data_IF_267677659846
#
_entry.id   IF_267677659846
#
_cell.length_a   1.000
_cell.length_b   1.000
_cell.length_c   1.000
_cell.angle_alpha   90.00
_cell.angle_beta   90.00
_cell.angle_gamma   90.00
#
_symmetry.space_group_name_H-M   'P 1'
#
loop_
_entity.id
_entity.type
_entity.pdbx_description
1 polymer ?
#
# COMPACT_ATOMS: atom_id res chain seq x y z
N UNK A 1 -22.27 1.99 -10.90
CA UNK A 1 -21.08 1.51 -10.31
C UNK A 1 -20.87 -0.12 -9.76
N UNK A 2 -21.66 -0.70 -9.09
CA UNK A 2 -21.56 -2.08 -8.91
C UNK A 2 -22.03 -2.93 -10.44
N UNK A 3 -22.91 -2.82 -11.16
CA UNK A 3 -23.35 -2.91 -12.69
C UNK A 3 -22.66 -2.90 -13.06
N UNK A 4 -21.61 -1.50 -13.13
CA UNK A 4 -20.02 -1.12 -14.88
C UNK A 4 -19.14 -2.59 -13.87
N UNK A 5 -19.31 -2.51 -12.66
CA UNK A 5 -18.16 -3.75 -12.14
C UNK A 5 -18.49 -4.80 -12.72
N UNK A 6 -19.97 -5.61 -12.07
CA UNK A 6 -20.00 -6.54 -12.83
C UNK A 6 -20.29 -6.97 -14.71
N UNK A 7 -20.94 -6.15 -15.11
CA UNK A 7 -20.63 -6.21 -16.53
C UNK A 7 -19.21 -6.70 -16.80
N UNK A 8 -17.96 -5.42 -16.29
CA UNK A 8 -16.71 -5.70 -16.78
C UNK A 8 -15.90 -7.29 -16.41
N UNK A 9 -16.37 -7.68 -14.95
CA UNK A 9 -16.17 -9.08 -14.59
C UNK A 9 -17.00 -10.00 -14.76
N UNK A 10 -18.08 -10.27 -16.00
CA UNK A 10 -18.95 -10.95 -16.44
C UNK A 10 -19.64 -11.23 -15.09
N UNK A 11 -20.28 -10.74 -14.08
CA UNK A 11 -20.43 -11.66 -12.92
C UNK A 11 -19.55 -12.27 -12.16
N UNK A 12 -18.13 -12.22 -12.31
CA UNK A 12 -17.17 -12.86 -11.80
C UNK A 12 -16.71 -12.20 -10.50
N UNK A 13 -15.96 -12.84 -9.75
CA UNK A 13 -15.06 -12.12 -8.58
C UNK A 13 -13.79 -11.93 -9.24
N UNK A 14 -13.39 -10.71 -9.32
CA UNK A 14 -12.10 -10.50 -10.30
C UNK A 14 -10.87 -10.66 -9.40
N UNK A 15 -11.02 -11.17 -8.54
CA UNK A 15 -9.89 -12.26 -7.66
C UNK A 15 -9.88 -13.76 -7.87
N UNK A 16 -10.62 -14.28 -7.40
CA UNK A 16 -10.77 -15.97 -7.88
C UNK A 16 -11.69 -16.36 -9.24
N UNK A 17 -12.41 -15.70 -9.69
CA UNK A 17 -12.77 -16.04 -11.39
C UNK A 17 -14.27 -16.39 -10.91
N UNK A 18 -14.77 -16.68 -9.40
CA UNK A 18 -15.62 -17.82 -9.41
C UNK A 18 -17.21 -16.51 -9.76
N UNK A 19 -18.03 -17.50 -10.16
CA UNK A 19 -19.40 -16.79 -10.38
C UNK A 19 -20.16 -16.70 -8.96
N UNK A 20 -20.58 -15.45 -8.84
CA UNK A 20 -21.09 -14.93 -7.13
C UNK A 20 -22.11 -14.09 -7.26
N UNK A 21 -22.68 -13.73 -5.71
CA UNK A 21 -23.07 -12.14 -5.69
C UNK A 21 -21.45 -11.45 -5.40
N UNK A 22 -21.74 -10.34 -6.24
CA UNK A 22 -20.45 -9.28 -5.96
C UNK A 22 -20.67 -8.40 -4.84
N UNK A 23 -19.47 -7.90 -4.39
CA UNK A 23 -19.62 -6.73 -3.47
C UNK A 23 -18.58 -5.79 -4.71
N UNK A 24 -18.59 -4.09 -4.76
CA UNK A 24 -17.81 -3.47 -4.96
C UNK A 24 -16.96 -3.06 -3.61
N UNK A 25 -15.30 -3.54 -4.12
CA UNK A 25 -14.49 -2.52 -3.06
C UNK A 25 -13.32 -1.42 -3.28
N UNK A 26 -13.42 -0.57 -2.94
CA UNK A 26 -12.49 0.97 -3.30
C UNK A 26 -11.21 0.18 -2.55
N UNK A 27 -10.31 0.07 -4.02
CA UNK A 27 -9.06 0.50 -3.62
C UNK A 27 -8.17 1.71 -3.32
N UNK A 28 -8.19 1.72 -1.89
CA UNK A 28 -7.80 2.62 -1.23
C UNK A 28 -6.27 3.03 -2.14
N UNK A 29 -5.43 4.08 -2.34
CA UNK A 29 -6.14 5.89 -1.83
C UNK A 29 -7.35 6.27 -2.46
N UNK A 30 -7.25 5.39 -3.35
CA UNK A 30 -8.80 6.24 -4.54
C UNK A 30 -10.06 6.28 -3.69
N UNK A 31 -11.30 7.45 -3.84
CA UNK A 31 -11.94 7.28 -3.27
C UNK A 31 -13.25 6.53 -3.51
N UNK A 32 -13.03 5.60 -4.56
CA UNK A 32 -13.91 5.22 -5.32
C UNK A 32 -15.20 5.75 -6.36
N UNK A 33 -15.06 6.58 -6.62
CA UNK A 33 -15.46 7.63 -7.34
C UNK A 33 -15.68 6.96 -8.69
N UNK A 34 -15.22 6.34 -9.56
CA UNK A 34 -15.13 5.78 -10.69
C UNK A 34 -14.94 3.92 -10.66
N UNK A 35 -15.73 3.40 -11.46
CA UNK A 35 -15.55 1.71 -11.75
C UNK A 35 -13.76 1.31 -11.58
N UNK A 36 -13.33 2.51 -11.90
CA UNK A 36 -11.64 2.01 -11.85
C UNK A 36 -10.63 1.86 -11.00
N UNK A 37 -11.71 2.55 -9.97
CA UNK A 37 -11.20 3.02 -8.52
C UNK A 37 -11.76 2.07 -7.77
N UNK A 38 -12.21 0.82 -8.44
CA UNK A 38 -13.04 -0.23 -7.61
C UNK A 38 -12.81 -1.82 -7.83
N UNK A 39 -12.71 -2.78 -7.48
CA UNK A 39 -12.85 -4.23 -7.85
C UNK A 39 -14.37 -4.79 -7.46
N UNK A 40 -14.82 -5.74 -8.38
CA UNK A 40 -15.91 -6.74 -7.99
C UNK A 40 -15.74 -7.99 -7.46
N UNK A 41 -15.89 -8.16 -5.92
CA UNK A 41 -15.36 -9.22 -4.87
C UNK A 41 -16.43 -10.16 -4.38
N UNK A 42 -16.44 -11.49 -4.54
CA UNK A 42 -17.01 -12.13 -2.97
C UNK A 42 -17.12 -12.15 -2.28
N UNK A 43 -17.78 -12.73 -1.56
CA UNK A 43 -18.37 -12.97 -0.16
C UNK A 43 -16.81 -13.38 0.75
N UNK A 44 -16.13 -14.45 -0.33
CA UNK A 44 -15.29 -15.50 0.48
C UNK A 44 -14.11 -14.35 0.36
N UNK A 45 -13.86 -13.85 -0.71
CA UNK A 45 -12.59 -12.93 -1.16
C UNK A 45 -12.98 -11.53 -0.10
N UNK A 46 -13.81 -11.03 0.24
CA UNK A 46 -13.91 -10.13 1.49
C UNK A 46 -13.70 -10.31 3.00
N UNK A 47 -14.02 -11.53 3.25
CA UNK A 47 -13.64 -12.58 4.53
C UNK A 47 -12.54 -12.56 4.89
N UNK A 48 -11.87 -13.48 2.77
CA UNK A 48 -10.47 -13.39 3.49
C UNK A 48 -9.26 -12.81 3.64
N UNK A 49 -9.78 -11.60 2.71
CA UNK A 49 -9.00 -10.39 2.76
C UNK A 49 -8.98 -9.85 4.37
N UNK A 50 -9.09 -10.27 5.27
CA UNK A 50 -9.00 -9.78 6.67
C UNK A 50 -7.52 -10.29 7.27
N UNK A 51 -7.20 -11.74 6.91
CA UNK A 51 -6.34 -12.15 7.40
C UNK A 51 -5.60 -12.69 6.42
N UNK A 52 -4.90 -11.95 5.26
CA UNK A 52 -4.71 -13.23 4.13
C UNK A 52 -3.82 -14.14 4.34
N UNK A 53 -2.69 -13.56 5.31
CA UNK A 53 -1.73 -15.03 5.51
C UNK A 53 -2.48 -16.07 6.43
N UNK A 54 -3.56 -15.91 7.04
CA UNK A 54 -4.34 -17.18 7.76
C UNK A 54 -5.00 -17.90 6.49
N UNK A 55 -5.44 -17.59 5.48
CA UNK A 55 -6.01 -17.56 4.23
C UNK A 55 -4.96 -18.52 3.19
N UNK A 56 -4.05 -18.44 2.79
CA UNK A 56 -2.60 -18.68 2.24
C UNK A 56 -3.09 -19.27 1.08
N UNK A 57 -3.71 -20.38 1.38
CA UNK A 57 -4.08 -21.28 0.33
C UNK A 57 -5.42 -20.67 -0.98
N UNK A 58 -6.39 -19.97 -0.08
CA UNK A 58 -7.29 -19.45 -1.06
C UNK A 58 -6.41 -18.77 -2.09
N UNK A 59 -5.49 -17.66 -1.78
CA UNK A 59 -4.87 -17.09 -2.71
C UNK A 59 -4.13 -17.62 -3.05
N UNK A 60 -3.96 -18.64 -3.29
CA UNK A 60 -3.46 -19.48 -4.78
C UNK A 60 -4.24 -19.17 -6.09
N UNK A 61 -5.35 -18.67 -6.41
CA UNK A 61 -6.35 -18.45 -7.08
C UNK A 61 -5.33 -17.23 -7.99
N UNK A 62 -4.85 -16.06 -7.36
CA UNK A 62 -4.32 -15.16 -7.66
C UNK A 62 -3.60 -15.01 -8.61
N UNK A 63 -3.03 -16.22 -8.89
CA UNK A 63 -2.00 -16.79 -10.29
C UNK A 63 -2.43 -16.31 -11.21
N UNK A 64 -4.06 -16.59 -11.70
CA UNK A 64 -4.62 -15.89 -12.69
C UNK A 64 -4.97 -14.86 -12.52
N UNK A 65 -5.49 -14.25 -11.47
CA UNK A 65 -6.00 -12.48 -11.52
C UNK A 65 -4.93 -11.65 -11.75
N UNK A 66 -3.89 -11.92 -11.37
CA UNK A 66 -2.62 -11.54 -11.40
C UNK A 66 -2.06 -10.39 -12.81
N UNK A 67 -2.60 -11.26 -14.00
CA UNK A 67 -2.73 -11.32 -15.77
C UNK A 67 -3.87 -9.99 -15.75
N UNK A 68 -4.16 -9.81 -15.04
CA UNK A 68 -5.86 -8.67 -15.24
C UNK A 68 -4.69 -7.52 -15.91
N UNK A 69 -5.95 -6.77 -16.99
CA UNK A 69 -5.05 -5.89 -17.38
C UNK A 69 -5.99 -4.85 -16.62
N UNK A 70 -6.51 -4.46 -15.45
CA UNK A 70 -7.15 -4.07 -14.70
C UNK A 70 -6.55 -3.29 -13.80
N UNK A 71 -5.99 -1.89 -13.39
CA UNK A 71 -5.39 -1.57 -12.42
C UNK A 71 -4.91 -2.23 -11.22
N UNK A 72 -6.89 -1.44 -10.83
CA UNK A 72 -7.02 -2.02 -9.79
C UNK A 72 -7.33 -3.30 -8.72
N UNK A 73 -7.44 -4.10 -10.00
CA UNK A 73 -7.10 -5.59 -9.80
C UNK A 73 -5.67 -6.24 -9.47
N UNK A 74 -4.94 -5.21 -10.34
CA UNK A 74 -3.09 -5.57 -10.19
C UNK A 74 -2.90 -5.01 -8.98
N UNK A 75 -3.50 -4.17 -8.85
CA UNK A 75 -2.99 -3.45 -7.13
C UNK A 75 -3.44 -4.63 -5.97
N UNK A 76 -4.62 -4.54 -6.35
CA UNK A 76 -5.43 -5.67 -5.09
C UNK A 76 -4.63 -6.83 -4.84
N UNK A 77 -3.94 -7.76 -6.09
CA UNK A 77 -3.57 -8.82 -6.03
C UNK A 77 -2.04 -8.19 -5.63
N UNK A 78 -1.35 -7.32 -6.12
CA UNK A 78 -0.45 -7.24 -5.72
C UNK A 78 -0.03 -7.31 -3.69
N UNK A 79 -1.14 -6.58 -3.06
CA UNK A 79 -1.23 -6.30 -1.81
C UNK A 79 -1.53 -7.21 -1.18
N UNK A 80 -2.81 -8.24 -1.77
CA UNK A 80 -3.08 -9.67 -1.06
C UNK A 80 -2.10 -10.25 -1.35
N UNK A 81 -0.61 -10.77 -1.99
CA UNK A 81 0.50 -11.32 -2.05
C UNK A 81 1.59 -10.75 -1.17
N UNK A 82 1.41 -9.55 -1.05
CA UNK A 82 2.48 -8.98 -0.32
C UNK A 82 2.08 -9.47 1.50
N UNK A 83 0.70 -9.55 1.79
CA UNK A 83 0.34 -9.68 3.01
C UNK A 83 0.35 -10.98 3.16
N UNK A 84 0.29 -12.30 2.28
CA UNK A 84 0.05 -13.68 2.24
C UNK A 84 1.81 -13.96 2.67
N UNK A 85 2.53 -13.19 2.65
CA UNK A 85 3.90 -13.44 2.60
C UNK A 85 5.27 -14.39 2.67
N UNK A 86 4.03 -15.78 1.97
CA UNK A 86 5.11 -17.05 1.54
C UNK A 86 6.42 -17.07 0.45
N UNK A 87 7.15 -17.90 0.26
CA UNK A 87 7.92 -18.17 -1.36
C UNK A 87 7.09 -17.69 -2.06
N UNK A 88 6.02 -18.57 -2.44
CA UNK A 88 5.56 -18.70 -3.53
C UNK A 88 4.75 -17.50 -4.38
N UNK A 89 4.33 -16.51 -2.45
CA UNK A 89 3.15 -15.62 -3.38
C UNK A 89 4.42 -14.42 -3.20
N UNK A 90 5.34 -14.24 -2.86
CA UNK A 90 6.39 -13.57 -3.27
C UNK A 90 7.17 -13.52 -4.76
N UNK A 91 7.21 -15.01 -5.10
CA UNK A 91 7.50 -15.21 -6.22
C UNK A 91 6.32 -14.80 -7.42
N UNK A 92 5.42 -14.63 -6.87
CA UNK A 92 4.19 -14.56 -7.88
C UNK A 92 4.03 -13.20 -8.41
N UNK A 93 4.27 -12.26 -7.05
CA UNK A 93 4.36 -11.07 -6.88
C UNK A 93 5.57 -10.33 -7.38
N UNK A 94 6.93 -10.78 -7.14
CA UNK A 94 7.84 -10.64 -8.43
C UNK A 94 8.12 -11.06 -9.70
N UNK A 95 6.64 -11.90 -10.41
CA UNK A 95 6.76 -11.53 -11.72
C UNK A 95 5.73 -10.75 -12.34
N UNK A 96 4.74 -10.11 -11.44
CA UNK A 96 4.04 -8.94 -11.87
C UNK A 96 4.41 -7.54 -12.68
N UNK A 97 4.09 -7.79 -13.37
CA UNK A 97 4.66 -6.65 -14.64
C UNK A 97 3.74 -5.30 -14.26
N UNK A 98 4.03 -4.44 -13.15
CA UNK A 98 3.30 -3.22 -13.02
C UNK A 98 3.54 -1.70 -14.21
N UNK A 99 2.97 -1.30 -14.26
CA UNK A 99 3.91 0.37 -14.93
C UNK A 99 3.63 0.55 -13.75
N UNK A 100 4.40 2.15 -13.89
CA UNK A 100 4.81 3.50 -12.89
C UNK A 100 3.52 3.61 -11.69
N UNK A 101 2.70 3.92 -12.80
CA UNK A 101 1.33 4.69 -11.82
C UNK A 101 0.90 3.29 -11.03
N UNK A 102 0.89 2.50 -12.03
CA UNK A 102 0.17 0.85 -10.95
C UNK A 102 1.06 0.64 -9.93
N UNK A 103 2.36 0.75 -9.97
CA UNK A 103 2.93 -0.01 -9.22
C UNK A 103 3.06 1.20 -8.00
N UNK A 104 2.70 2.81 -7.97
CA UNK A 104 3.05 3.82 -7.43
C UNK A 104 1.63 3.28 -6.08
N UNK A 105 0.59 2.89 -7.08
CA UNK A 105 -0.73 2.92 -6.57
C UNK A 105 -0.81 1.31 -5.51
N UNK A 106 -0.27 0.53 -6.43
CA UNK A 106 0.21 -0.75 -5.16
C UNK A 106 1.07 -0.15 -4.10
N UNK A 107 2.19 0.25 -4.30
CA UNK A 107 2.82 0.61 -2.86
C UNK A 107 2.46 1.87 -2.09
N UNK A 108 1.38 2.28 -2.53
CA UNK A 108 0.68 3.92 -1.50
C UNK A 108 -0.36 3.29 -0.58
N UNK A 109 -0.72 1.61 -0.53
CA UNK A 109 -1.23 1.73 0.27
C UNK A 109 -1.15 1.93 1.79
N UNK A 110 -2.54 2.46 2.62
CA UNK A 110 -2.40 2.87 3.78
C UNK A 110 -1.77 1.12 4.53
N UNK A 111 -0.33 1.41 5.27
CA UNK A 111 -0.17 0.09 6.29
C UNK A 111 -1.29 0.67 7.41
N UNK A 112 -1.71 -1.16 7.61
CA UNK A 112 -2.03 -0.86 8.60
C UNK A 112 -1.63 -0.73 10.13
N UNK A 113 -0.21 -0.18 9.77
CA UNK A 113 0.27 0.47 11.09
C UNK A 113 0.05 1.47 10.66
N UNK A 114 0.18 2.46 11.89
CA UNK A 114 -0.16 3.99 12.29
C UNK A 114 0.73 4.71 12.55
N UNK A 115 1.36 5.39 11.79
CA UNK A 115 2.80 6.59 11.97
C UNK A 115 2.29 7.43 12.86
N UNK A 116 2.80 7.75 13.74
CA UNK A 116 2.41 9.11 14.36
C UNK A 116 3.48 9.73 14.60
N UNK A 117 3.65 11.01 14.43
CA UNK A 117 4.82 12.37 14.73
C UNK A 117 5.00 12.44 16.26
N UNK A 118 5.86 12.86 16.20
CA UNK A 118 6.36 13.67 18.08
C UNK A 118 5.11 14.44 18.82
N UNK A 119 4.12 14.67 18.28
CA UNK A 119 3.06 15.34 19.08
C UNK A 119 1.68 14.22 18.61
N UNK A 120 1.48 13.47 18.26
CA UNK A 120 0.85 12.03 18.01
C UNK A 120 -0.31 12.28 16.81
N UNK A 121 -0.07 13.47 15.80
CA UNK A 121 -0.48 13.79 14.40
C UNK A 121 -0.01 12.45 13.68
N UNK A 122 -1.26 11.80 12.83
CA UNK A 122 -1.09 10.53 12.34
C UNK A 122 -0.33 11.53 10.66
N UNK A 123 1.15 10.52 10.27
CA UNK A 123 1.38 10.68 9.16
C UNK A 123 1.33 9.94 7.86
N UNK A 124 1.01 10.44 6.87
CA UNK A 124 0.68 9.83 5.78
C UNK A 124 1.99 9.95 4.53
N UNK A 125 1.73 8.83 3.76
CA UNK A 125 2.88 8.73 2.76
C UNK A 125 2.84 9.94 1.96
N UNK A 126 4.01 10.33 1.39
CA UNK A 126 3.90 11.73 0.57
C UNK A 126 3.91 12.74 1.62
N UNK A 127 3.55 12.78 3.23
CA UNK A 127 3.88 14.05 3.66
C UNK A 127 4.96 14.59 3.49
N UNK A 128 4.74 15.67 4.09
CA UNK A 128 6.50 17.06 4.40
C UNK A 128 6.42 16.78 6.36
N UNK A 129 7.49 16.09 6.82
CA UNK A 129 8.02 16.61 8.42
C UNK A 129 8.93 17.56 7.96
N UNK A 130 9.43 17.74 9.67
CA UNK A 130 10.16 18.54 9.88
C UNK A 130 10.72 17.72 11.10
N UNK A 131 12.45 17.78 11.52
CA UNK A 131 13.40 17.06 11.81
C UNK A 131 13.29 18.18 13.27
N UNK A 132 12.50 17.23 14.80
CA UNK A 132 12.27 17.51 15.89
C UNK A 132 13.80 18.00 16.57
N UNK A 133 14.82 17.23 15.80
CA UNK A 133 16.43 16.76 17.12
C UNK A 133 17.52 16.78 15.69
N UNK A 134 18.54 16.76 16.08
CA UNK A 134 19.79 16.62 15.27
C UNK A 134 19.52 14.79 15.06
N UNK A 135 19.72 14.53 13.95
CA UNK A 135 19.90 13.02 13.99
C UNK A 135 21.41 12.63 12.86
N UNK A 136 22.00 11.85 14.05
CA UNK A 136 23.19 11.12 13.23
C UNK A 136 22.69 10.12 12.28
N UNK A 137 23.01 9.95 11.09
CA UNK A 137 22.75 9.09 10.31
C UNK A 137 23.71 7.90 10.62
N UNK A 138 23.66 6.62 10.83
CA UNK A 138 24.49 5.97 10.78
C UNK A 138 24.66 5.00 9.54
N UNK A 139 26.36 5.06 9.62
CA UNK A 139 26.97 4.31 8.54
C UNK A 139 27.64 5.30 7.11
N UNK A 140 27.38 6.59 7.64
CA UNK A 140 27.93 7.86 7.07
C UNK A 140 28.36 9.00 8.02
N UNK A 141 29.21 9.84 8.13
CA UNK A 141 29.28 10.98 8.40
C UNK A 141 29.03 12.08 8.59
N UNK A 142 27.25 11.53 7.84
CA UNK A 142 26.37 12.86 8.36
C UNK A 142 25.10 13.31 9.01
N UNK A 143 25.09 14.29 9.80
CA UNK A 143 24.09 14.42 10.74
C UNK A 143 22.94 15.17 10.21
N UNK A 144 21.79 14.55 9.85
CA UNK A 144 20.95 15.51 9.64
C UNK A 144 20.39 16.87 10.77
N UNK A 145 20.31 18.22 10.65
CA UNK A 145 20.38 19.27 11.36
C UNK A 145 18.62 19.44 11.62
N UNK A 146 18.25 19.68 13.26
CA UNK A 146 17.38 20.09 13.85
C UNK A 146 16.59 21.34 13.20
N UNK A 147 15.55 21.11 12.62
CA UNK A 147 14.39 21.76 11.44
C UNK A 147 14.86 21.93 10.10
N UNK A 148 15.49 20.48 9.54
CA UNK A 148 15.36 19.92 8.20
C UNK A 148 14.23 20.12 7.76
N UNK A 149 13.72 19.99 6.80
CA UNK A 149 12.59 19.49 6.02
C UNK A 149 12.38 18.21 5.12
N UNK A 150 12.25 17.35 5.38
CA UNK A 150 11.92 15.93 4.68
C UNK A 150 10.60 16.23 3.86
N UNK A 151 10.64 15.80 2.14
CA UNK A 151 9.45 15.97 1.63
C UNK A 151 9.36 14.45 1.43
N UNK A 152 8.16 14.22 0.71
CA UNK A 152 7.63 13.01 0.34
C UNK A 152 7.87 11.72 0.96
N UNK A 153 7.79 11.21 2.58
CA UNK A 153 7.71 10.38 3.47
C UNK A 153 7.69 9.26 2.88
N UNK A 154 8.00 8.14 3.08
CA UNK A 154 7.55 6.68 3.17
C UNK A 154 7.31 6.25 4.02
N UNK A 155 6.00 5.72 4.71
CA UNK A 155 5.82 5.23 5.58
C UNK A 155 6.55 3.33 5.55
N UNK A 156 7.18 3.12 6.83
CA UNK A 156 7.82 1.85 7.04
C UNK A 156 6.33 0.61 6.96
N UNK A 157 5.78 -0.21 6.31
CA UNK A 157 4.88 -1.57 6.31
C UNK A 157 4.75 -2.14 7.26
N UNK A 158 5.88 -2.52 8.48
CA UNK A 158 6.05 -3.07 9.06
C UNK A 158 6.30 -2.67 10.87
N UNK A 159 6.57 -1.16 10.47
CA UNK A 159 6.97 -0.53 11.78
C UNK A 159 6.39 0.77 12.03
N UNK A 160 5.62 1.28 13.07
CA UNK A 160 4.76 2.12 13.08
C UNK A 160 6.36 3.44 13.55
N UNK A 161 7.06 2.76 13.67
CA UNK A 161 8.03 3.80 14.54
C UNK A 161 8.87 4.29 13.31
N UNK A 162 9.22 3.80 12.18
CA UNK A 162 10.08 3.84 11.21
C UNK A 162 9.09 4.87 10.11
N UNK A 163 10.12 5.54 9.24
CA UNK A 163 9.62 6.06 7.78
C UNK A 163 10.92 6.45 7.45
N UNK A 164 10.75 6.52 6.14
CA UNK A 164 12.04 7.02 4.84
C UNK A 164 11.96 8.48 4.48
N UNK A 165 13.00 8.46 4.20
CA UNK A 165 13.12 9.90 3.85
C UNK A 165 14.09 10.98 3.14
N UNK A 166 14.20 11.53 1.71
CA UNK A 166 15.72 12.30 1.43
C UNK A 166 15.98 13.58 2.07
N UNK A 167 16.99 13.41 2.44
CA UNK A 167 17.93 14.45 3.17
C UNK A 167 19.30 14.72 2.07
N UNK A 168 19.05 15.89 2.03
CA UNK A 168 20.49 16.58 1.12
C UNK A 168 20.58 15.28 0.17
N UNK A 169 20.04 15.28 -0.44
CA UNK A 169 19.97 13.62 -1.85
C UNK A 169 20.17 12.30 -1.14
N UNK A 170 20.42 11.92 0.02
CA UNK A 170 20.62 10.32 0.68
C UNK A 170 19.75 10.55 1.20
N UNK A 171 19.06 9.07 0.83
CA UNK A 171 17.59 8.36 1.39
C UNK A 171 17.82 7.73 3.09
N UNK A 172 17.25 8.06 3.87
CA UNK A 172 17.64 7.97 5.17
C UNK A 172 16.28 7.22 5.93
N UNK A 173 16.52 6.15 7.09
CA UNK A 173 15.66 6.14 7.37
C UNK A 173 15.52 6.66 9.31
N UNK A 174 14.33 7.57 9.69
CA UNK A 174 13.76 8.27 10.47
C UNK A 174 12.89 8.14 11.61
N UNK A 175 13.59 7.76 12.95
CA UNK A 175 12.11 7.41 13.83
C UNK A 175 10.90 8.88 13.92
N UNK A 176 9.66 8.08 13.44
CA UNK A 176 8.74 9.22 13.79
C UNK A 176 8.68 10.26 15.40
N UNK A 177 9.42 9.84 16.16
CA UNK A 177 9.45 10.40 17.35
C UNK A 177 10.18 11.66 17.03
N UNK A 178 10.93 11.68 15.96
CA UNK A 178 11.73 12.86 16.11
C UNK A 178 11.51 13.60 14.57
N UNK A 179 10.42 13.68 14.32
CA UNK A 179 9.55 14.09 13.44
C UNK A 179 7.99 14.97 13.53
N UNK A 180 8.16 16.28 13.20
CA UNK A 180 6.53 16.66 12.98
C UNK A 180 6.07 17.10 11.62
N UNK A 181 4.93 16.72 12.04
CA UNK A 181 4.22 17.06 10.25
C UNK A 181 3.99 17.95 10.59
N UNK A 182 4.08 18.83 9.35
CA UNK A 182 4.22 19.99 8.82
C UNK A 182 2.62 20.02 8.03
N UNK A 183 1.70 21.32 8.21
CA UNK A 183 0.89 20.82 7.46
C UNK A 183 0.67 21.52 6.32
N UNK A 184 0.14 21.30 5.30
CA UNK A 184 -0.40 21.40 3.72
C UNK A 184 -0.88 22.77 3.51
N UNK A 185 -0.16 23.96 3.31
CA UNK A 185 -0.75 24.86 3.02
C UNK A 185 -1.52 24.67 1.60
#
# INVERSE_FOLDING_TARGET
>A
MISELSARSEGRCELCGIAAELSSQVVAPKKGTSADDCIAVCATCTASSADPSAHADHWRCLNDSMWSPIPAVQVSVYRLLSSVGTDWANDLKDSMYLDEETRDWAESAPSSVVHKDAYGVVLQHGDTVVLTEHLDVKGTNFTAKKGTVVRNIRLDRSNAEYIEGRVEGQEIVILTKFVKRQARD
#
